data_IF_999568581016
#
_entry.id   IF_999568581016
#
_cell.length_a   1.000
_cell.length_b   1.000
_cell.length_c   1.000
_cell.angle_alpha   90.00
_cell.angle_beta   90.00
_cell.angle_gamma   90.00
#
_symmetry.space_group_name_H-M   'P 1'
#
loop_
_entity.id
_entity.type
_entity.pdbx_description
1 polymer ?
#
# COMPACT_ATOMS: atom_id res chain seq x y z
N UNK A 1 17.53 5.59 0.61
CA UNK A 1 16.91 6.58 0.25
C UNK A 1 15.63 5.75 0.60
N UNK A 2 14.64 6.04 1.89
CA UNK A 2 14.21 5.00 2.43
C UNK A 2 12.39 5.34 2.29
N UNK A 3 12.17 6.48 1.87
CA UNK A 3 10.93 6.70 1.27
C UNK A 3 10.82 7.03 -0.54
N UNK A 4 10.04 6.14 -1.24
CA UNK A 4 9.63 6.73 -2.72
C UNK A 4 8.50 6.21 -2.29
N UNK A 5 7.87 7.00 -3.68
CA UNK A 5 6.33 7.05 -4.02
C UNK A 5 6.22 7.10 -5.75
N UNK A 6 5.06 6.61 -5.87
CA UNK A 6 5.06 6.50 -7.44
C UNK A 6 3.49 7.04 -7.38
N UNK A 7 3.05 7.70 -8.45
CA UNK A 7 2.16 8.27 -9.64
C UNK A 7 0.72 7.15 -8.83
N UNK A 8 -0.32 8.00 -8.42
CA UNK A 8 -1.67 7.41 -7.77
C UNK A 8 -1.29 7.02 -6.35
N UNK A 9 -0.29 6.67 -5.50
CA UNK A 9 0.03 6.64 -4.30
C UNK A 9 -0.95 7.61 -3.69
N UNK A 10 -1.95 6.35 -2.36
CA UNK A 10 -2.46 6.80 -1.58
C UNK A 10 -1.74 7.33 -0.07
N UNK A 11 -1.81 8.87 0.37
CA UNK A 11 -0.87 9.14 1.33
C UNK A 11 -1.60 10.29 2.45
N UNK A 12 -1.46 10.71 3.15
CA UNK A 12 -1.40 11.71 4.18
C UNK A 12 -0.55 12.68 3.74
N UNK A 13 -0.92 13.60 3.70
CA UNK A 13 -0.33 15.09 3.87
C UNK A 13 -0.62 15.95 4.58
N UNK A 14 -0.11 17.02 5.78
CA UNK A 14 -0.79 17.55 6.72
C UNK A 14 -2.19 17.42 7.31
N UNK A 15 -2.42 15.85 7.81
CA UNK A 15 -3.14 15.34 8.19
C UNK A 15 -4.78 15.16 6.61
N UNK A 16 -4.51 15.45 6.02
CA UNK A 16 -5.21 15.26 4.39
C UNK A 16 -5.24 14.17 3.41
N UNK A 17 -5.61 13.38 3.08
CA UNK A 17 -5.54 12.27 2.09
C UNK A 17 -5.60 13.11 1.19
N UNK A 18 -4.10 12.62 0.37
CA UNK A 18 -3.62 13.16 -1.08
C UNK A 18 -3.26 11.86 -1.76
N UNK A 19 -3.23 12.02 -3.25
CA UNK A 19 -2.47 11.07 -4.52
C UNK A 19 -1.55 12.07 -4.78
N UNK A 20 -0.33 11.07 -4.82
CA UNK A 20 0.77 11.62 -5.51
C UNK A 20 0.63 11.45 -6.90
N UNK A 21 0.98 12.62 -7.65
CA UNK A 21 1.05 12.85 -9.11
C UNK A 21 2.12 12.78 -9.50
N UNK A 22 3.14 13.15 -8.99
CA UNK A 22 4.73 12.61 -9.45
C UNK A 22 5.95 12.70 -7.90
N UNK A 23 7.30 11.63 -8.10
CA UNK A 23 7.59 11.95 -6.60
C UNK A 23 9.10 11.61 -7.99
N UNK A 24 9.99 12.77 -7.06
CA UNK A 24 11.69 12.75 -7.53
C UNK A 24 12.72 11.94 -6.41
N UNK A 25 11.30 11.54 -5.43
CA UNK A 25 12.90 11.25 -4.37
C UNK A 25 13.30 11.52 -3.26
N UNK A 26 12.90 13.15 -3.27
CA UNK A 26 12.97 14.36 -2.39
C UNK A 26 11.62 14.88 -2.64
N UNK A 27 11.05 15.32 -3.36
CA UNK A 27 9.81 16.28 -3.74
C UNK A 27 8.74 15.22 -4.23
N UNK A 28 7.47 15.13 -3.53
CA UNK A 28 6.31 15.12 -4.48
C UNK A 28 5.45 15.73 -5.00
N UNK A 29 4.79 15.81 -5.99
CA UNK A 29 3.19 16.80 -6.45
C UNK A 29 2.22 15.91 -6.11
N UNK A 30 1.27 16.76 -6.07
CA UNK A 30 -0.16 15.99 -5.71
C UNK A 30 -1.06 17.45 -6.25
N UNK A 31 -2.41 17.40 -6.26
CA UNK A 31 -3.55 18.29 -6.49
C UNK A 31 -3.90 18.29 -5.48
N UNK A 32 -4.46 19.81 -4.99
CA UNK A 32 -5.14 20.17 -3.62
C UNK A 32 -6.69 20.14 -4.20
N UNK A 33 -7.54 20.30 -3.11
CA UNK A 33 -9.20 21.02 -3.55
C UNK A 33 -9.41 21.96 -4.48
N UNK A 34 -8.54 22.60 -4.87
CA UNK A 34 -8.77 23.66 -5.65
C UNK A 34 -8.34 23.04 -6.94
N UNK A 35 -7.62 22.01 -7.16
CA UNK A 35 -7.15 21.69 -8.40
C UNK A 35 -5.80 22.42 -8.82
N UNK A 36 -4.67 22.79 -7.89
CA UNK A 36 -3.64 23.62 -8.03
C UNK A 36 -2.74 22.38 -7.36
N UNK A 37 -1.29 22.17 -8.36
CA UNK A 37 -0.75 21.80 -7.95
C UNK A 37 0.22 22.03 -6.92
N UNK A 38 0.53 21.03 -6.26
CA UNK A 38 1.72 21.68 -4.81
C UNK A 38 2.68 20.64 -5.10
N UNK A 39 3.49 21.31 -4.41
CA UNK A 39 4.76 20.65 -4.18
C UNK A 39 5.23 19.86 -2.76
N UNK A 40 5.43 18.89 -2.31
CA UNK A 40 5.73 19.02 -0.54
C UNK A 40 7.45 17.95 -0.25
N UNK A 41 7.94 18.65 0.19
CA UNK A 41 9.48 17.50 0.61
C UNK A 41 8.72 16.05 1.33
N UNK A 42 8.94 15.24 0.68
CA UNK A 42 8.83 13.81 1.20
C UNK A 42 8.69 13.30 2.18
N UNK A 43 9.72 13.49 3.26
CA UNK A 43 9.26 14.02 4.97
C UNK A 43 8.15 14.32 5.48
N UNK A 44 7.56 14.90 4.98
CA UNK A 44 6.46 15.25 5.58
C UNK A 44 4.74 14.85 4.84
N UNK A 45 5.43 13.65 4.16
CA UNK A 45 4.37 12.66 3.65
C UNK A 45 4.13 11.43 4.82
N UNK A 46 2.83 11.41 5.00
CA UNK A 46 2.93 9.99 5.94
C UNK A 46 2.10 8.92 5.66
N UNK A 47 2.31 7.82 5.51
CA UNK A 47 1.82 6.24 4.91
C UNK A 47 0.81 6.33 5.72
N UNK A 48 -0.36 5.62 4.53
CA UNK A 48 -1.70 5.08 5.81
C UNK A 48 -1.41 3.92 6.27
N UNK A 49 -1.47 3.68 7.51
CA UNK A 49 -1.24 2.29 7.52
C UNK A 49 -2.22 1.18 6.99
N UNK A 50 -1.74 -0.03 6.59
CA UNK A 50 -2.64 -1.24 6.44
C UNK A 50 -3.09 -1.43 7.61
N UNK A 51 -4.47 -1.41 7.26
CA UNK A 51 -5.76 -2.39 8.23
C UNK A 51 -6.38 -3.61 7.62
N UNK A 52 -7.06 -4.50 8.44
CA UNK A 52 -7.88 -5.44 7.80
C UNK A 52 -9.20 -4.66 7.34
N UNK A 53 -9.67 -4.28 7.62
CA UNK A 53 -11.13 -2.86 7.40
C UNK A 53 -10.49 -2.61 5.74
N UNK A 54 -9.35 -1.88 5.48
CA UNK A 54 -8.78 -1.55 4.58
C UNK A 54 -8.39 -2.88 3.41
N UNK A 55 -8.08 -4.18 4.27
CA UNK A 55 -7.91 -5.22 2.71
C UNK A 55 -8.98 -5.78 2.64
N UNK A 56 -9.92 -5.88 3.31
CA UNK A 56 -11.83 -5.98 3.13
C UNK A 56 -12.29 -5.30 2.13
N UNK A 57 -12.15 -4.05 2.27
CA UNK A 57 -13.01 -2.98 1.10
C UNK A 57 -11.89 -3.38 0.06
N UNK A 58 -11.00 -3.53 -0.34
CA UNK A 58 -10.32 -4.18 -1.26
C UNK A 58 -10.36 -5.26 -1.75
N UNK A 59 -10.92 -5.76 -1.69
CA UNK A 59 -11.27 -7.25 -2.23
C UNK A 59 -10.73 -8.54 -1.90
N UNK A 60 -9.61 -8.41 -0.54
CA UNK A 60 -9.26 -9.21 0.46
C UNK A 60 -10.06 -10.35 0.95
N UNK A 61 -10.25 -11.51 1.04
CA UNK A 61 -10.94 -12.33 1.94
C UNK A 61 -10.52 -12.86 3.53
N UNK A 62 -10.71 -12.66 4.46
CA UNK A 62 -10.25 -13.19 5.79
C UNK A 62 -10.17 -14.53 5.41
N UNK A 63 -9.16 -15.55 5.30
CA UNK A 63 -8.69 -16.90 4.94
C UNK A 63 -8.53 -17.95 6.21
N UNK A 64 -8.78 -17.47 7.96
CA UNK A 64 -8.48 -17.28 8.83
C UNK A 64 -7.29 -17.29 9.77
N UNK A 65 -7.27 -17.48 10.63
CA UNK A 65 -5.88 -17.06 11.01
C UNK A 65 -5.45 -16.13 11.31
N UNK A 66 -5.76 -15.37 11.22
CA UNK A 66 -5.23 -13.80 10.67
C UNK A 66 -4.74 -13.98 9.11
N UNK A 67 -5.15 -14.48 8.56
CA UNK A 67 -4.81 -14.63 7.12
C UNK A 67 -5.88 -13.62 6.16
N UNK A 68 -5.03 -12.60 5.43
CA UNK A 68 -5.65 -12.46 4.17
C UNK A 68 -5.34 -13.19 2.85
N UNK A 69 -6.02 -13.01 1.59
CA UNK A 69 -6.26 -13.98 0.63
C UNK A 69 -6.56 -13.12 -0.76
N UNK A 70 -5.99 -12.57 -1.44
CA UNK A 70 -6.15 -11.92 -3.05
C UNK A 70 -6.34 -13.24 -3.87
N UNK A 71 -7.23 -13.19 -4.73
CA UNK A 71 -7.23 -14.26 -6.04
C UNK A 71 -6.56 -13.73 -6.91
N UNK A 72 -5.12 -14.21 -7.56
CA UNK A 72 -4.86 -13.50 -8.66
C UNK A 72 -5.81 -14.62 -9.94
N UNK A 73 -5.00 -14.45 -11.44
CA UNK A 73 -5.33 -15.40 -12.26
C UNK A 73 -4.78 -17.20 -12.17
N UNK A 74 -3.79 -17.08 -11.30
CA UNK A 74 -3.20 -18.59 -11.65
C UNK A 74 -2.73 -18.89 -10.18
N UNK A 75 -2.53 -18.32 -9.02
CA UNK A 75 -2.08 -18.21 -7.61
C UNK A 75 -3.66 -17.19 -6.70
N UNK A 76 -3.03 -17.43 -5.15
CA UNK A 76 -3.17 -16.46 -4.41
C UNK A 76 -2.12 -15.33 -3.91
N UNK A 77 -2.56 -14.16 -3.42
CA UNK A 77 -1.33 -13.37 -2.72
C UNK A 77 -2.15 -13.47 -1.35
N UNK A 78 -1.32 -13.86 -0.38
CA UNK A 78 -1.67 -13.86 1.12
C UNK A 78 -1.06 -12.60 1.59
N UNK A 79 -1.71 -11.90 2.54
CA UNK A 79 -1.15 -11.15 3.48
C UNK A 79 -1.42 -11.11 5.27
N UNK A 80 -0.43 -11.04 5.92
CA UNK A 80 -0.87 -11.56 7.32
C UNK A 80 -0.37 -10.70 8.23
N UNK A 81 -0.68 -9.97 9.49
CA UNK A 81 0.37 -9.34 10.55
C UNK A 81 1.56 -10.21 11.53
N UNK A 82 2.50 -9.80 10.77
CA UNK A 82 3.87 -10.41 11.43
C UNK A 82 3.66 -10.28 12.76
N UNK A 83 2.64 -10.19 13.75
CA UNK A 83 3.28 -10.46 15.55
C UNK A 83 4.23 -10.62 16.03
N UNK A 84 5.54 -11.59 15.50
CA UNK A 84 6.36 -12.33 16.07
C UNK A 84 7.77 -11.16 15.77
N UNK A 85 7.96 -10.21 14.82
CA UNK A 85 9.03 -9.87 14.74
C UNK A 85 9.00 -8.19 15.26
N UNK A 86 7.87 -7.48 14.11
CA UNK A 86 8.07 -6.23 14.18
C UNK A 86 6.75 -5.39 13.82
N UNK A 87 5.34 -5.68 13.92
CA UNK A 87 4.19 -5.87 13.60
C UNK A 87 3.93 -5.33 11.88
N UNK A 88 4.49 -5.99 10.88
CA UNK A 88 4.55 -5.50 10.32
C UNK A 88 3.47 -6.49 9.30
N UNK A 89 3.40 -6.32 8.03
CA UNK A 89 2.27 -7.31 7.23
C UNK A 89 3.13 -8.13 6.50
N UNK A 90 3.51 -8.98 6.16
CA UNK A 90 4.16 -9.63 5.64
C UNK A 90 2.80 -10.62 4.28
N UNK A 91 3.62 -10.22 2.75
CA UNK A 91 2.60 -10.20 1.62
C UNK A 91 3.55 -11.96 0.99
N UNK A 92 2.68 -12.86 1.22
CA UNK A 92 3.32 -14.05 0.40
C UNK A 92 2.75 -14.40 -0.86
N UNK A 93 3.39 -15.66 -1.22
CA UNK A 93 2.73 -16.37 -2.69
C UNK A 93 2.55 -17.16 -2.77
N UNK A 94 1.19 -18.03 -3.20
CA UNK A 94 0.73 -19.58 -3.21
C UNK A 94 0.52 -20.06 -2.07
N UNK A 95 0.43 -21.42 -1.72
CA UNK A 95 -0.16 -22.08 -1.03
C UNK A 95 0.91 -22.69 0.25
N UNK A 96 2.03 -22.42 -0.07
CA UNK A 96 3.13 -22.69 0.91
C UNK A 96 3.80 -21.41 1.51
N UNK A 97 3.15 -20.32 1.00
CA UNK A 97 3.24 -18.78 1.90
C UNK A 97 4.41 -18.27 1.70
N UNK A 98 5.20 -18.48 0.79
CA UNK A 98 6.45 -17.90 0.03
C UNK A 98 6.50 -16.27 0.55
N UNK A 99 7.04 -16.07 1.39
CA UNK A 99 7.72 -14.38 1.95
C UNK A 99 7.89 -13.55 0.58
N UNK A 100 7.50 -12.83 0.39
CA UNK A 100 7.15 -11.92 -1.08
C UNK A 100 8.19 -10.21 -0.54
N UNK A 101 7.41 -9.85 0.11
CA UNK A 101 7.49 -8.14 0.80
C UNK A 101 7.35 -8.00 2.39
N UNK A 102 7.32 -7.51 3.02
CA UNK A 102 6.99 -6.71 4.39
C UNK A 102 6.86 -5.25 4.14
N UNK A 103 5.30 -4.82 4.61
CA UNK A 103 4.89 -3.70 4.20
C UNK A 103 3.82 -2.88 5.60
N UNK A 104 4.16 -2.04 6.26
CA UNK A 104 3.51 -1.59 6.76
C UNK A 104 2.65 -0.32 6.25
N UNK A 105 2.50 -0.04 5.05
CA UNK A 105 1.84 1.41 4.26
C UNK A 105 1.04 0.74 3.13
N UNK A 106 -0.12 1.34 2.78
CA UNK A 106 -1.12 1.30 1.48
C UNK A 106 -0.15 1.28 0.46
N UNK A 107 0.48 2.45 0.35
CA UNK A 107 1.63 2.54 -0.81
C UNK A 107 2.38 1.73 -1.27
N UNK A 108 3.02 1.09 -0.62
CA UNK A 108 3.87 -0.49 -0.50
C UNK A 108 3.17 -1.19 -1.44
N UNK A 109 1.68 -1.47 -0.62
CA UNK A 109 1.02 -2.45 -1.14
C UNK A 109 0.43 -1.74 -2.60
N UNK A 110 0.11 -1.01 -2.83
CA UNK A 110 -0.08 -0.43 -4.37
C UNK A 110 0.77 -0.52 -5.24
N UNK A 111 2.39 -0.28 -4.81
CA UNK A 111 3.53 -0.33 -5.63
C UNK A 111 3.72 -2.11 -5.75
N UNK A 112 3.19 -3.00 -5.19
CA UNK A 112 3.24 -4.81 -4.99
C UNK A 112 2.37 -5.17 -6.11
N UNK A 113 1.41 -4.35 -5.72
CA UNK A 113 -0.21 -4.65 -7.18
C UNK A 113 0.37 -4.09 -8.42
N UNK A 114 0.44 -2.94 -8.15
CA UNK A 114 0.90 -2.68 -9.51
C UNK A 114 2.02 -3.33 -10.73
N UNK A 115 3.12 -4.16 -9.70
CA UNK A 115 4.30 -4.54 -9.99
C UNK A 115 3.55 -5.86 -10.41
N UNK A 116 3.19 -6.11 -10.10
CA UNK A 116 1.99 -7.73 -10.33
C UNK A 116 1.09 -7.55 -11.47
N UNK A 117 0.81 -6.51 -11.95
CA UNK A 117 -0.19 -5.64 -13.09
C UNK A 117 -1.88 -6.37 -12.23
N UNK A 118 -1.64 -6.21 -11.32
CA UNK A 118 -3.31 -6.39 -10.16
C UNK A 118 -3.68 -4.84 -10.30
N UNK A 119 -4.82 -4.72 -9.98
CA UNK A 119 -5.92 -3.21 -9.84
C UNK A 119 -4.91 -2.45 -8.01
N UNK A 120 -4.28 -1.60 -8.50
CA UNK A 120 -3.55 -0.92 -7.02
C UNK A 120 -4.21 0.30 -6.90
N UNK A 121 -5.36 0.49 -7.21
CA UNK A 121 -6.38 1.31 -6.65
C UNK A 121 -7.08 1.06 -5.64
N UNK A 122 -7.09 1.78 -4.33
CA UNK A 122 -7.52 1.14 -3.14
C UNK A 122 -8.58 2.41 -2.24
N UNK A 123 -9.61 1.88 -1.68
CA UNK A 123 -10.29 2.23 -0.72
C UNK A 123 -9.71 2.34 0.59
N UNK A 124 -9.53 3.66 1.48
CA UNK A 124 -8.55 3.53 2.65
C UNK A 124 -9.51 4.38 3.27
#
# INVERSE_FOLDING_TARGET
MDKLYIPGDLVYIHGSLRIISNCDGYYATYYDENESLQEVNVNVIEGIPITPEILEKNGWKNDGYDWYRLPTKRAYLYITKDIATLGEFLVCVGLDRHNLASINFVHQLQHLLFGLNINSEMEV
#
